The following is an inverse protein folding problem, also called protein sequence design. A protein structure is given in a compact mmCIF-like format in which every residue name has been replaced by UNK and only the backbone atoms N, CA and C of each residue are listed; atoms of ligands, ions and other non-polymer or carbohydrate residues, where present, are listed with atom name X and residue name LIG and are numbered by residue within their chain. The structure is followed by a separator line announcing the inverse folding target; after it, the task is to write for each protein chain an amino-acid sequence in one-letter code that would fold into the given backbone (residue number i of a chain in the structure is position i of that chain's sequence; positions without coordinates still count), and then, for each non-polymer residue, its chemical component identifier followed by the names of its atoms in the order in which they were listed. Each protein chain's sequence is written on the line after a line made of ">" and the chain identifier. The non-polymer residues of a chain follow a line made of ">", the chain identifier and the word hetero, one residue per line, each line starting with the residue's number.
data_IF_878013038631
#
_entry.id   IF_878013038631
#
_cell.length_a   1.000
_cell.length_b   1.000
_cell.length_c   1.000
_cell.angle_alpha   90.00
_cell.angle_beta   90.00
_cell.angle_gamma   90.00
#
_symmetry.space_group_name_H-M   'P 1'
#
loop_
_entity.id
_entity.type
_entity.pdbx_description
1 polymer ?
#
# COMPACT_ATOMS: atom_id res chain seq x y z
N UNK A 1 -0.80 46.36 -5.42
CA UNK A 1 -0.80 45.79 -4.18
C UNK A 1 -0.96 44.40 -4.66
N UNK A 2 0.19 43.73 -5.00
CA UNK A 2 0.23 42.20 -5.40
C UNK A 2 0.05 41.32 -4.19
N UNK A 3 -0.60 40.25 -4.52
CA UNK A 3 -0.19 38.97 -3.96
C UNK A 3 0.15 38.19 -2.97
N UNK A 4 -0.97 37.91 -1.93
CA UNK A 4 -0.97 36.43 -0.93
C UNK A 4 0.38 35.54 -1.14
N UNK A 5 1.54 35.54 -0.47
CA UNK A 5 2.05 34.01 -0.76
C UNK A 5 1.48 33.13 0.52
N UNK A 6 1.19 31.78 -0.38
CA UNK A 6 1.46 30.47 0.37
C UNK A 6 2.54 29.44 0.55
N UNK A 7 2.63 29.32 1.44
CA UNK A 7 3.83 28.57 1.43
C UNK A 7 3.85 26.71 1.48
N UNK A 8 5.06 26.78 0.98
CA UNK A 8 5.60 25.18 1.27
C UNK A 8 5.14 23.96 1.29
N UNK A 9 5.90 23.38 0.31
CA UNK A 9 5.61 21.85 0.66
C UNK A 9 6.66 20.91 -0.28
N UNK A 10 8.15 21.03 0.32
CA UNK A 10 8.95 20.55 -1.02
C UNK A 10 9.52 18.87 -1.01
N UNK A 11 9.07 18.14 -2.28
CA UNK A 11 9.13 17.32 -2.12
C UNK A 11 10.23 16.73 -2.76
N UNK A 12 11.30 16.38 -2.90
CA UNK A 12 13.03 15.88 -3.39
C UNK A 12 13.18 15.20 -4.59
N UNK A 13 13.74 15.92 -5.11
CA UNK A 13 14.33 15.54 -6.30
C UNK A 13 14.89 14.25 -6.53
N UNK A 14 14.06 13.13 -7.51
CA UNK A 14 15.33 11.82 -7.78
C UNK A 14 15.19 12.02 -9.44
N UNK A 15 16.84 11.91 -9.81
CA UNK A 15 17.33 11.64 -11.21
C UNK A 15 16.09 11.15 -12.06
N UNK A 16 16.00 11.39 -13.67
CA UNK A 16 15.59 10.19 -14.38
C UNK A 16 16.48 9.43 -14.83
N UNK A 17 15.30 8.26 -15.69
CA UNK A 17 15.71 7.61 -16.68
C UNK A 17 14.06 7.51 -17.38
N UNK A 18 14.08 7.94 -18.70
CA UNK A 18 12.89 8.10 -19.28
C UNK A 18 12.56 6.44 -19.93
N UNK A 19 11.29 6.07 -19.47
CA UNK A 19 10.88 4.81 -19.89
C UNK A 19 9.27 4.72 -19.22
N UNK A 20 8.25 5.00 -20.34
CA UNK A 20 7.15 5.05 -20.19
C UNK A 20 5.79 5.29 -18.68
N UNK A 21 5.41 6.87 -19.42
CA UNK A 21 4.74 7.30 -18.25
C UNK A 21 4.10 6.82 -17.40
N UNK A 22 4.46 5.54 -16.46
CA UNK A 22 3.23 4.67 -15.89
C UNK A 22 3.38 5.46 -14.84
N UNK A 23 1.85 5.78 -14.67
CA UNK A 23 1.02 6.76 -13.77
C UNK A 23 1.14 6.56 -11.99
N UNK A 24 2.19 7.42 -11.58
CA UNK A 24 2.41 6.97 -10.03
C UNK A 24 1.11 6.31 -9.36
N UNK A 25 1.62 5.24 -8.87
CA UNK A 25 0.41 3.76 -8.13
C UNK A 25 0.39 4.71 -6.71
N UNK A 26 -0.77 5.37 -6.53
CA UNK A 26 -1.09 6.04 -5.27
C UNK A 26 -1.22 4.67 -4.56
N UNK A 27 -1.14 5.53 -3.00
CA UNK A 27 -1.28 4.58 -2.00
C UNK A 27 -2.59 4.38 -1.29
N UNK A 28 -3.59 3.43 -1.59
CA UNK A 28 -4.97 2.94 -1.49
C UNK A 28 -5.11 3.37 -0.30
N UNK A 29 -4.34 3.03 1.32
CA UNK A 29 -4.79 3.14 2.26
C UNK A 29 -4.51 4.98 2.91
N UNK A 30 -3.73 5.34 1.84
CA UNK A 30 -3.68 7.20 2.32
C UNK A 30 -4.58 7.76 1.48
N UNK A 31 -5.68 7.32 0.71
CA UNK A 31 -6.46 7.85 -0.06
C UNK A 31 -8.03 7.93 0.67
N UNK A 32 -7.87 6.59 0.66
CA UNK A 32 -9.29 5.87 1.83
C UNK A 32 -9.00 6.82 2.86
N UNK A 33 -7.56 7.00 4.00
CA UNK A 33 -7.46 7.78 5.02
C UNK A 33 -7.58 6.29 6.03
N UNK A 34 -7.32 4.80 5.72
CA UNK A 34 -7.45 3.68 6.49
C UNK A 34 -5.99 3.95 7.86
N UNK A 35 -6.72 4.33 8.74
CA UNK A 35 -5.45 4.66 9.84
C UNK A 35 -4.62 3.24 10.44
N UNK A 36 -5.48 2.39 10.55
CA UNK A 36 -5.76 0.81 11.02
C UNK A 36 -5.80 -0.34 10.27
N UNK A 37 -4.77 -0.76 10.11
CA UNK A 37 -4.95 -2.45 9.26
C UNK A 37 -5.09 -3.92 10.32
N UNK A 38 -6.14 -4.29 10.31
CA UNK A 38 -6.45 -5.38 11.38
C UNK A 38 -6.53 -6.29 10.43
N UNK A 39 -6.39 -7.47 11.76
CA UNK A 39 -6.08 -9.22 10.75
C UNK A 39 -7.38 -9.69 11.06
N UNK A 40 -8.44 -9.03 11.14
CA UNK A 40 -10.15 -9.59 10.82
C UNK A 40 -10.84 -9.36 9.77
N UNK A 41 -10.34 -7.91 8.98
CA UNK A 41 -10.84 -7.62 8.13
C UNK A 41 -10.40 -8.27 7.00
N UNK A 42 -11.17 -9.35 6.60
CA UNK A 42 -10.51 -10.13 5.69
C UNK A 42 -10.72 -9.84 4.42
N UNK A 43 -11.73 -9.01 4.42
CA UNK A 43 -12.21 -8.23 2.70
C UNK A 43 -10.84 -7.34 1.99
N UNK A 44 -10.35 -6.93 3.19
CA UNK A 44 -9.29 -6.05 3.09
C UNK A 44 -8.55 -6.49 2.70
N UNK A 45 -7.61 -7.34 3.90
CA UNK A 45 -6.06 -8.44 3.31
C UNK A 45 -6.80 -9.21 2.04
N UNK A 46 -7.54 -9.90 1.41
CA UNK A 46 -7.87 -10.49 0.69
C UNK A 46 -7.59 -9.76 -0.92
N UNK A 47 -7.73 -8.31 -0.85
CA UNK A 47 -7.31 -7.31 -2.03
C UNK A 47 -5.68 -7.49 -1.77
N UNK A 48 -4.92 -8.01 -1.04
CA UNK A 48 -3.25 -7.65 -0.98
C UNK A 48 -2.89 -8.63 -1.19
N UNK A 49 -3.29 -10.18 -1.47
CA UNK A 49 -3.09 -11.13 -1.59
C UNK A 49 -3.60 -11.79 -2.99
N UNK A 50 -2.80 -12.64 -3.84
CA UNK A 50 -3.04 -13.43 -4.92
C UNK A 50 -3.49 -14.47 -4.61
N UNK A 51 -4.04 -15.07 -5.94
CA UNK A 51 -5.32 -16.09 -5.95
C UNK A 51 -4.54 -17.50 -5.06
N UNK A 52 -3.31 -17.56 -5.30
CA UNK A 52 -2.37 -18.64 -4.67
C UNK A 52 -2.31 -18.16 -3.28
N UNK A 53 -2.50 -17.17 -2.48
CA UNK A 53 -2.26 -16.83 -0.67
C UNK A 53 -1.05 -16.27 -0.89
N UNK A 54 -0.33 -15.93 -2.11
CA UNK A 54 1.09 -15.10 -2.20
C UNK A 54 0.78 -13.65 -1.81
N UNK A 55 1.72 -12.84 -0.58
CA UNK A 55 1.63 -11.37 -0.90
C UNK A 55 2.15 -10.55 -1.60
N UNK A 56 0.86 -9.53 -2.17
CA UNK A 56 1.56 -8.53 -3.37
C UNK A 56 2.58 -7.65 -3.46
N UNK A 57 3.28 -7.93 -3.67
CA UNK A 57 4.48 -7.10 -3.62
C UNK A 57 4.22 -5.05 -3.89
N UNK A 58 4.76 -4.43 -3.21
CA UNK A 58 4.43 -2.79 -2.96
C UNK A 58 4.05 -2.27 -4.89
N UNK A 59 5.48 -2.77 -5.50
CA UNK A 59 5.13 -2.63 -6.72
C UNK A 59 4.15 -2.66 -7.85
N UNK A 60 3.54 -3.61 -7.45
CA UNK A 60 1.85 -3.92 -8.24
C UNK A 60 0.67 -3.01 -7.16
N UNK A 61 0.95 -3.25 -6.05
CA UNK A 61 -0.06 -1.96 -5.38
C UNK A 61 0.03 -0.77 -5.06
N UNK A 62 0.88 -0.37 -4.85
CA UNK A 62 1.40 1.07 -4.56
C UNK A 62 1.36 1.54 -3.39
N UNK A 63 0.99 0.65 -2.67
CA UNK A 63 1.00 1.43 -1.31
C UNK A 63 2.69 1.74 -0.30
N UNK A 64 2.11 2.73 0.51
CA UNK A 64 2.83 3.36 1.15
C UNK A 64 4.39 2.17 2.25
N UNK A 65 6.03 2.48 2.35
CA UNK A 65 6.48 1.49 2.68
C UNK A 65 5.97 1.18 4.30
N UNK A 66 5.43 2.04 4.91
CA UNK A 66 4.83 2.00 6.58
C UNK A 66 3.16 1.21 6.57
N UNK A 67 2.57 1.41 5.60
CA UNK A 67 1.41 0.49 5.42
C UNK A 67 1.63 -1.22 4.75
N UNK A 68 2.96 -1.11 4.19
CA UNK A 68 2.99 -2.45 3.47
C UNK A 68 3.84 -3.48 4.89
N UNK A 69 4.83 -2.75 5.85
CA UNK A 69 5.29 -3.02 6.97
C UNK A 69 3.70 -3.62 7.77
N UNK A 70 2.57 -3.13 7.93
CA UNK A 70 1.45 -3.24 8.91
C UNK A 70 0.81 -3.99 8.61
N UNK A 71 0.67 -4.05 7.08
CA UNK A 71 -0.18 -5.24 6.28
C UNK A 71 0.55 -6.62 6.33
N UNK A 72 2.17 -6.72 5.84
CA UNK A 72 2.08 -7.92 6.22
C UNK A 72 2.28 -8.59 7.31
N UNK A 73 2.51 -7.63 8.68
CA UNK A 73 2.31 -8.12 9.74
C UNK A 73 1.03 -8.59 10.20
N UNK A 74 -0.52 -7.91 9.87
CA UNK A 74 -1.57 -8.14 9.49
C UNK A 74 -1.64 -10.01 9.10
N UNK A 75 -1.44 -9.52 7.95
CA UNK A 75 -1.67 -10.92 7.41
C UNK A 75 -0.83 -11.72 7.38
N UNK A 76 0.10 -12.05 8.04
CA UNK A 76 0.61 -12.91 9.22
C UNK A 76 -0.05 -13.48 10.09
N UNK A 77 -0.33 -12.79 11.14
CA UNK A 77 -1.66 -12.66 12.33
C UNK A 77 -2.84 -13.47 11.68
N UNK A 78 -3.33 -12.98 10.67
CA UNK A 78 -4.45 -13.46 10.08
C UNK A 78 -4.45 -14.93 9.53
N UNK A 79 -3.18 -14.98 9.19
CA UNK A 79 -2.44 -16.77 8.63
C UNK A 79 -2.79 -17.58 9.86
N UNK A 80 -2.21 -17.24 11.25
CA UNK A 80 -1.93 -17.69 12.20
C UNK A 80 -3.39 -18.30 12.86
N UNK A 81 -4.37 -17.42 12.82
CA UNK A 81 -5.72 -17.59 13.34
C UNK A 81 -6.55 -18.44 12.14
N UNK A 82 -5.81 -18.99 10.93
CA UNK A 82 -6.58 -19.54 10.34
C UNK A 82 -7.38 -18.92 9.19
N UNK A 83 -7.13 -17.78 9.32
CA UNK A 83 -8.34 -16.48 8.82
C UNK A 83 -7.93 -16.70 6.81
N UNK A 84 -6.85 -16.72 6.45
CA UNK A 84 -6.23 -16.64 5.17
C UNK A 84 -5.46 -18.10 4.84
N UNK A 85 -5.34 -18.44 4.16
CA UNK A 85 -4.48 -20.15 3.36
C UNK A 85 -2.77 -19.30 3.44
N UNK A 86 -2.30 -20.47 3.84
CA UNK A 86 -0.59 -19.99 3.78
C UNK A 86 -0.56 -20.55 1.87
N UNK A 87 -1.19 -21.70 1.40
CA UNK A 87 -1.75 -22.13 -0.20
C UNK A 87 -2.68 -22.75 -0.43
N UNK A 88 -3.39 -21.93 -1.58
CA UNK A 88 -4.02 -22.15 -2.04
C UNK A 88 -3.95 -22.84 -3.56
N UNK A 89 -4.23 -24.40 -4.10
CA UNK A 89 -3.37 -25.15 -4.99
C UNK A 89 -2.82 -24.50 -6.52
#
# INVERSE_FOLDING_TARGET
>A
MSFKQNEGGEGRKFGGRRGRNKRRKVCFFTVNKITHIDYKDIDLLKKFISERGKILPRRVTGTSAKYQRALTIAVKRARQVALLPYTTE
#
